data_IF_496578015294
#
_entry.id   IF_496578015294
#
_cell.length_a   1.000
_cell.length_b   1.000
_cell.length_c   1.000
_cell.angle_alpha   90.00
_cell.angle_beta   90.00
_cell.angle_gamma   90.00
#
_symmetry.space_group_name_H-M   'P 1'
#
loop_
_entity.id
_entity.type
_entity.pdbx_description
1 polymer ?
#
# COMPACT_ATOMS: atom_id res chain seq x y z
N UNK A 1 8.59 -23.22 4.60
CA UNK A 1 8.35 -22.20 5.00
C UNK A 1 6.53 -22.11 5.36
N UNK A 2 6.04 -21.72 6.28
CA UNK A 2 5.07 -21.03 6.51
C UNK A 2 3.99 -19.64 5.12
N UNK A 3 3.42 -20.65 4.27
CA UNK A 3 2.69 -19.32 3.44
C UNK A 3 2.34 -18.28 3.89
N UNK A 4 3.31 -16.88 4.34
CA UNK A 4 3.14 -15.62 4.52
C UNK A 4 1.90 -14.84 3.97
N UNK A 5 1.76 -15.05 2.27
CA UNK A 5 0.78 -14.58 1.58
C UNK A 5 -0.70 -15.00 1.79
N UNK A 6 -0.54 -16.77 2.03
CA UNK A 6 -1.88 -17.12 1.66
C UNK A 6 -2.35 -16.72 3.75
N UNK A 7 -1.75 -16.71 4.88
CA UNK A 7 -1.91 -16.20 5.81
C UNK A 7 -2.69 -14.79 6.08
N UNK A 8 -1.96 -13.86 4.77
CA UNK A 8 -2.43 -12.36 4.82
C UNK A 8 -3.60 -12.47 4.17
N UNK A 9 -3.93 -12.92 3.14
CA UNK A 9 -4.91 -12.96 2.04
C UNK A 9 -6.35 -13.83 3.03
N UNK A 10 -6.10 -14.40 4.11
CA UNK A 10 -7.40 -15.27 4.82
C UNK A 10 -7.36 -14.43 5.86
N UNK A 11 -6.28 -13.67 6.51
CA UNK A 11 -6.59 -12.71 7.78
C UNK A 11 -7.37 -11.76 7.02
N UNK A 12 -7.27 -11.47 5.44
CA UNK A 12 -8.07 -10.12 5.18
C UNK A 12 -9.20 -10.51 4.95
N UNK A 13 -9.58 -11.75 4.24
CA UNK A 13 -10.86 -12.46 4.16
C UNK A 13 -11.93 -12.09 5.29
N UNK A 14 -11.35 -12.92 6.66
CA UNK A 14 -11.86 -12.65 7.79
C UNK A 14 -11.97 -11.29 7.91
N UNK A 15 -11.32 -10.10 8.20
CA UNK A 15 -11.40 -9.07 8.76
C UNK A 15 -12.25 -8.20 7.75
N UNK A 16 -12.44 -8.54 6.34
CA UNK A 16 -13.93 -8.20 5.52
C UNK A 16 -15.08 -8.74 5.75
N UNK A 17 -15.20 -10.04 6.44
CA UNK A 17 -16.59 -10.43 7.05
C UNK A 17 -16.92 -10.17 8.05
N UNK A 18 -15.89 -9.81 9.10
CA UNK A 18 -16.11 -9.46 10.37
C UNK A 18 -16.47 -7.69 10.29
N UNK A 19 -16.02 -7.13 9.54
CA UNK A 19 -16.16 -5.33 9.42
C UNK A 19 -17.76 -4.78 8.26
N UNK A 20 -17.92 -6.14 7.57
CA UNK A 20 -19.05 -5.64 6.63
C UNK A 20 -18.48 -5.09 5.46
N UNK A 21 -17.16 -5.07 5.04
CA UNK A 21 -16.55 -4.43 4.05
C UNK A 21 -16.06 -5.18 2.90
N UNK A 22 -16.12 -5.19 1.88
CA UNK A 22 -16.19 -5.97 0.36
C UNK A 22 -14.51 -6.75 1.02
N UNK A 23 -14.33 -7.79 0.67
CA UNK A 23 -12.39 -8.23 0.27
C UNK A 23 -11.57 -7.85 -0.37
N UNK A 24 -12.12 -6.90 -1.60
CA UNK A 24 -11.16 -6.11 -2.51
C UNK A 24 -10.77 -4.92 -1.70
N UNK A 25 -11.57 -4.44 -0.65
CA UNK A 25 -11.58 -2.94 -0.12
C UNK A 25 -9.98 -3.12 0.92
N UNK A 26 -10.57 -4.08 1.81
CA UNK A 26 -9.52 -4.61 2.76
C UNK A 26 -7.68 -4.87 2.01
N UNK A 27 -7.88 -5.65 0.78
CA UNK A 27 -6.95 -5.65 -0.02
C UNK A 27 -6.33 -4.61 -0.53
N UNK A 28 -6.73 -3.36 -1.15
CA UNK A 28 -6.59 -2.18 -1.45
C UNK A 28 -6.07 -1.72 0.16
N UNK A 29 -6.77 -1.09 0.51
CA UNK A 29 -6.15 -0.84 2.32
C UNK A 29 -4.93 -1.09 2.60
N UNK A 30 -4.98 -2.68 2.27
CA UNK A 30 -3.68 -3.04 3.05
C UNK A 30 -2.69 -2.82 2.69
N UNK A 31 -2.68 -3.15 0.85
CA UNK A 31 -1.36 -2.86 -0.08
C UNK A 31 -0.71 -1.14 0.51
N UNK A 32 -2.09 -0.25 0.59
CA UNK A 32 -2.02 1.67 0.47
C UNK A 32 -1.17 1.17 1.73
N UNK A 33 -1.58 1.30 3.29
CA UNK A 33 -1.20 0.97 4.43
C UNK A 33 0.34 0.08 4.90
N UNK A 34 0.46 -0.64 3.74
CA UNK A 34 2.11 -1.05 3.67
C UNK A 34 2.89 -0.62 3.18
N UNK A 35 2.65 0.46 2.02
CA UNK A 35 3.14 1.29 1.69
C UNK A 35 3.69 2.47 2.26
N UNK A 36 2.79 2.99 3.05
CA UNK A 36 2.62 3.75 4.39
C UNK A 36 3.53 3.92 5.02
N UNK A 37 3.61 2.50 5.71
CA UNK A 37 4.43 2.03 6.96
C UNK A 37 5.50 2.08 6.25
N UNK A 38 5.97 1.33 5.21
CA UNK A 38 7.68 1.12 4.90
C UNK A 38 8.12 2.64 4.10
N UNK A 39 7.34 3.77 3.87
CA UNK A 39 7.87 5.03 3.71
C UNK A 39 7.96 5.84 5.09
N UNK A 40 7.20 5.52 5.98
CA UNK A 40 7.57 6.13 7.46
C UNK A 40 9.07 5.54 8.03
N UNK A 41 9.13 4.29 7.59
CA UNK A 41 10.41 3.83 8.10
C UNK A 41 11.68 4.17 6.95
N UNK A 42 11.42 4.68 5.88
CA UNK A 42 12.33 4.90 5.02
C UNK A 42 12.97 6.34 5.38
N UNK A 43 14.07 6.67 4.98
CA UNK A 43 14.37 7.79 4.79
C UNK A 43 13.81 9.50 4.35
N UNK A 44 12.87 9.16 3.90
CA UNK A 44 11.86 9.83 2.94
C UNK A 44 10.97 10.27 3.61
N UNK A 45 10.62 10.12 4.91
CA UNK A 45 9.29 10.00 5.53
C UNK A 45 9.16 11.98 5.69
N UNK A 46 9.83 12.14 5.50
CA UNK A 46 9.74 14.20 5.84
C UNK A 46 9.32 14.20 4.31
N UNK A 47 9.63 13.68 3.01
CA UNK A 47 9.93 14.25 2.01
C UNK A 47 8.50 14.35 1.68
N UNK A 48 7.84 13.38 1.50
CA UNK A 48 6.23 12.32 1.20
C UNK A 48 5.04 12.95 1.88
N UNK A 49 4.27 13.95 1.46
CA UNK A 49 2.68 14.62 2.22
C UNK A 49 1.61 13.35 1.54
N UNK A 50 1.12 13.19 2.17
CA UNK A 50 0.07 12.50 1.68
C UNK A 50 -1.06 13.27 1.23
N UNK A 51 -1.74 13.26 0.41
CA UNK A 51 -3.05 13.58 -0.09
C UNK A 51 -3.84 13.32 -0.72
N UNK A 52 -5.03 13.70 -1.33
CA UNK A 52 -6.10 13.10 -2.19
C UNK A 52 -6.97 12.46 -1.86
N UNK A 53 -7.18 11.13 -2.27
CA UNK A 53 -8.51 10.54 -1.70
C UNK A 53 -8.38 9.96 -0.55
N UNK A 54 -6.86 9.11 -0.57
CA UNK A 54 -6.79 8.20 0.50
C UNK A 54 -6.90 8.81 1.76
N UNK A 55 -6.07 10.42 1.74
CA UNK A 55 -6.01 11.18 2.91
C UNK A 55 -7.56 11.92 3.01
N UNK A 56 -8.22 12.03 2.08
CA UNK A 56 -9.40 12.48 2.29
C UNK A 56 -10.44 11.21 3.01
N UNK A 57 -10.24 9.85 2.51
CA UNK A 57 -10.89 8.82 3.26
C UNK A 57 -10.26 8.57 4.72
N UNK A 58 -9.09 8.86 5.23
CA UNK A 58 -8.82 8.47 6.54
C UNK A 58 -9.58 9.87 7.27
N UNK A 59 -9.61 11.04 7.12
CA UNK A 59 -10.05 11.78 7.53
C UNK A 59 -11.51 11.66 7.76
N UNK A 60 -12.58 11.36 7.07
CA UNK A 60 -13.64 10.98 7.24
C UNK A 60 -14.17 9.67 7.63
N UNK A 61 -12.94 9.20 8.58
CA UNK A 61 -13.50 7.87 9.00
C UNK A 61 -14.16 6.17 7.85
N UNK A 62 -13.63 6.82 6.75
CA UNK A 62 -13.90 5.84 5.97
C UNK A 62 -15.11 5.63 4.96
N UNK A 63 -15.74 7.18 5.28
CA UNK A 63 -17.15 7.33 4.32
C UNK A 63 -17.21 8.43 3.65
N UNK A 64 -16.13 8.24 2.65
CA UNK A 64 -15.86 9.07 1.45
C UNK A 64 -15.85 7.60 0.67
N UNK A 65 -15.53 8.45 -1.10
CA UNK A 65 -15.17 7.66 -1.97
C UNK A 65 -13.99 6.41 -1.69
N UNK A 66 -13.73 5.21 -2.09
CA UNK A 66 -12.86 4.54 -1.85
C UNK A 66 -12.06 4.79 -3.18
N UNK A 67 -10.49 4.91 -3.21
CA UNK A 67 -9.51 5.27 -4.25
C UNK A 67 -8.45 3.80 -4.30
N UNK A 68 -8.14 3.70 -5.38
CA UNK A 68 -7.40 2.48 -5.59
C UNK A 68 -5.78 3.50 -5.49
N UNK A 69 -5.50 4.75 -5.96
CA UNK A 69 -4.40 5.88 -6.17
C UNK A 69 -4.11 6.24 -4.62
N UNK A 70 -2.73 6.33 -4.53
CA UNK A 70 -1.91 6.91 -3.24
C UNK A 70 -1.65 8.22 -3.80
N UNK A 71 -1.90 9.55 -3.80
CA UNK A 71 -1.18 10.54 -3.93
C UNK A 71 -0.23 11.56 -2.81
N UNK A 72 0.98 11.63 -3.50
CA UNK A 72 1.76 12.20 -2.39
C UNK A 72 1.96 13.55 -3.03
N UNK A 73 2.55 14.54 -2.37
CA UNK A 73 3.08 15.86 -2.46
C UNK A 73 4.91 15.28 -2.35
N UNK A 74 5.66 15.84 -3.28
CA UNK A 74 7.10 15.80 -3.00
C UNK A 74 7.75 16.69 -2.65
N UNK A 75 8.29 17.09 -1.52
CA UNK A 75 9.02 18.07 -0.91
C UNK A 75 10.42 18.06 -0.81
N UNK A 76 11.38 19.08 -0.97
CA UNK A 76 12.86 19.24 -0.74
C UNK A 76 13.73 18.21 -1.41
N UNK A 77 13.03 17.69 -3.32
CA UNK A 77 13.40 16.39 -3.91
C UNK A 77 13.35 16.67 -5.20
N UNK A 78 14.04 16.49 -6.31
CA UNK A 78 13.53 16.34 -7.70
C UNK A 78 12.34 15.18 -7.70
N UNK A 79 11.67 15.50 -8.95
CA UNK A 79 10.53 14.69 -9.39
C UNK A 79 10.40 14.28 -10.46
N UNK A 80 11.66 13.75 -11.06
CA UNK A 80 12.21 13.24 -12.28
C UNK A 80 11.76 12.24 -11.59
N UNK A 81 11.54 11.24 -12.89
CA UNK A 81 10.83 9.38 -13.08
C UNK A 81 12.70 9.00 -13.03
N UNK A 82 13.62 9.49 -12.83
CA UNK A 82 14.25 8.30 -12.41
C UNK A 82 14.96 8.46 -11.47
N UNK A 83 14.69 9.58 -10.81
CA UNK A 83 14.78 9.67 -9.18
C UNK A 83 14.03 9.60 -8.41
N UNK A 84 12.86 9.48 -8.91
CA UNK A 84 11.66 8.54 -8.08
C UNK A 84 11.71 7.15 -8.36
N UNK A 85 12.31 6.56 -9.41
CA UNK A 85 12.30 5.39 -9.42
C UNK A 85 13.04 4.73 -8.32
N UNK A 86 14.33 4.85 -8.02
CA UNK A 86 15.46 4.70 -7.11
C UNK A 86 14.52 4.85 -5.83
N UNK A 87 14.02 6.33 -5.28
CA UNK A 87 13.47 6.17 -4.18
C UNK A 87 12.12 5.35 -4.11
N UNK A 88 11.27 5.13 -4.57
CA UNK A 88 10.81 3.70 -4.52
C UNK A 88 10.81 2.61 -4.20
N UNK A 89 12.14 2.00 -5.12
CA UNK A 89 13.11 1.01 -4.92
C UNK A 89 13.84 0.87 -3.47
N UNK A 90 14.01 2.19 -2.41
CA UNK A 90 14.66 2.22 -1.39
C UNK A 90 13.32 2.29 -0.35
N UNK A 91 12.48 2.78 -1.03
CA UNK A 91 11.13 2.63 -0.05
C UNK A 91 10.31 1.28 0.22
N UNK A 92 10.29 0.44 -0.68
CA UNK A 92 10.11 -1.30 -1.01
C UNK A 92 10.92 -1.51 -0.12
N UNK A 93 12.50 -1.66 -0.04
CA UNK A 93 13.70 -2.24 0.66
C UNK A 93 13.68 -1.53 2.04
N UNK A 94 12.92 -0.35 2.66
CA UNK A 94 12.92 0.15 4.13
C UNK A 94 12.72 -1.10 4.91
N UNK A 95 12.36 -2.03 5.09
CA UNK A 95 11.33 -3.25 6.08
C UNK A 95 11.99 -4.64 5.96
N UNK A 96 12.36 -5.66 6.86
CA UNK A 96 12.95 -6.67 7.13
C UNK A 96 11.38 -7.60 7.15
N UNK A 97 10.23 -7.52 6.77
CA UNK A 97 9.28 -8.11 6.38
C UNK A 97 9.46 -8.18 5.10
N UNK A 98 10.31 -8.47 4.08
CA UNK A 98 10.40 -8.83 2.79
C UNK A 98 9.06 -10.07 2.48
N UNK A 99 8.19 -10.21 1.84
CA UNK A 99 7.26 -11.15 0.74
C UNK A 99 8.06 -11.03 0.13
N UNK A 100 8.39 -12.81 -0.41
CA UNK A 100 8.94 -13.20 -1.94
C UNK A 100 8.04 -11.82 -2.72
N UNK A 101 8.88 -12.00 -4.08
CA UNK A 101 8.41 -11.37 -5.73
C UNK A 101 6.66 -11.81 -6.11
N UNK A 102 6.57 -13.11 -5.59
CA UNK A 102 5.67 -14.22 -5.70
C UNK A 102 4.65 -13.87 -4.99
N UNK A 103 4.91 -13.97 -2.96
CA UNK A 103 4.13 -13.56 -2.45
C UNK A 103 3.21 -12.11 -2.78
N UNK A 104 4.18 -11.08 -3.03
CA UNK A 104 3.45 -9.61 -3.59
C UNK A 104 2.65 -10.14 -4.37
N UNK A 105 3.26 -10.77 -5.80
CA UNK A 105 2.13 -10.96 -6.88
C UNK A 105 0.93 -11.50 -6.42
N UNK A 106 0.82 -12.79 -5.65
CA UNK A 106 -0.31 -13.00 -5.31
C UNK A 106 -0.95 -11.74 -4.84
N UNK A 107 -0.45 -11.07 -3.50
CA UNK A 107 -1.68 -10.42 -3.15
C UNK A 107 -2.19 -9.05 -4.17
N UNK A 108 -1.18 -8.44 -5.41
CA UNK A 108 -1.84 -7.94 -6.00
C UNK A 108 -2.84 -8.21 -7.48
N UNK A 109 -2.52 -9.77 -7.55
CA UNK A 109 -3.54 -10.02 -8.12
C UNK A 109 -4.68 -10.35 -7.33
N UNK A 110 -4.89 -10.55 -6.50
CA UNK A 110 -5.66 -10.71 -5.23
C UNK A 110 -6.64 -9.47 -5.13
N UNK A 111 -5.80 -8.33 -5.67
CA UNK A 111 -6.81 -6.93 -5.30
C UNK A 111 -6.85 -6.16 -6.79
N UNK A 112 -7.26 -7.61 -7.49
CA UNK A 112 -8.11 -6.76 -8.46
C UNK A 112 -7.55 -6.04 -9.72
N UNK A 113 -5.84 -6.21 -9.77
CA UNK A 113 -5.31 -5.32 -10.87
C UNK A 113 -5.22 -6.87 -12.33
N UNK A 114 -5.47 -6.37 -13.58
CA UNK A 114 -4.78 -6.65 -14.60
C UNK A 114 -3.54 -6.50 -14.53
N UNK A 115 -2.72 -7.39 -14.92
CA UNK A 115 -1.60 -6.90 -15.55
C UNK A 115 -1.51 -5.75 -16.87
N UNK A 116 -0.65 -4.82 -17.31
CA UNK A 116 -0.58 -4.36 -18.13
C UNK A 116 0.32 -5.41 -19.40
#
# INVERSE_FOLDING_TARGET
MADIAASVLTRLKNKAQASGRSYQLCLQLFCQEEFLRRLEKSKYAENFVLKGGLFIYSLTEFDSRVTVDVDFLLRQMPNTPEQLRVVLEEIIAACDITLTREEWYELYLASGHLLP
#
